data_IF_607363386319
#
_entry.id   IF_607363386319
#
_cell.length_a   1.000
_cell.length_b   1.000
_cell.length_c   1.000
_cell.angle_alpha   90.00
_cell.angle_beta   90.00
_cell.angle_gamma   90.00
#
_symmetry.space_group_name_H-M   'P 1'
#
loop_
_entity.id
_entity.type
_entity.pdbx_description
1 polymer ?
#
# COMPACT_ATOMS: atom_id res chain seq x y z
N UNK A 1 -26.63 8.49 34.81
CA UNK A 1 -26.36 8.49 33.41
C UNK A 1 -24.88 9.01 33.15
N UNK A 2 -23.84 8.27 33.21
CA UNK A 2 -22.92 8.09 33.03
C UNK A 2 -22.32 7.97 31.94
N UNK A 3 -22.07 9.31 31.21
CA UNK A 3 -21.56 9.76 29.65
C UNK A 3 -20.88 9.07 28.97
N UNK A 4 -21.66 8.68 27.75
CA UNK A 4 -20.93 8.09 26.88
C UNK A 4 -19.52 8.57 26.23
N UNK A 5 -19.46 9.48 26.27
CA UNK A 5 -17.55 10.53 26.55
C UNK A 5 -17.14 10.02 27.29
N UNK A 6 -17.06 9.59 28.34
CA UNK A 6 -16.11 9.40 29.41
C UNK A 6 -15.94 8.26 29.21
N UNK A 7 -16.64 7.21 28.50
CA UNK A 7 -15.94 5.65 28.15
C UNK A 7 -15.44 5.64 27.06
N UNK A 8 -16.09 6.74 25.86
CA UNK A 8 -14.76 6.91 24.56
C UNK A 8 -14.15 7.10 24.92
N UNK A 9 -13.45 8.56 25.99
CA UNK A 9 -12.45 9.55 26.62
C UNK A 9 -11.39 8.09 27.16
N UNK A 10 -12.08 7.66 27.87
CA UNK A 10 -11.22 6.03 29.15
C UNK A 10 -10.55 5.29 27.62
N UNK A 11 -11.64 4.61 26.72
CA UNK A 11 -10.96 4.02 25.70
C UNK A 11 -9.91 4.37 24.75
N UNK A 12 -9.93 6.01 24.32
CA UNK A 12 -8.87 6.93 23.75
C UNK A 12 -7.63 6.92 24.68
N UNK A 13 -8.12 7.39 26.02
CA UNK A 13 -6.57 7.58 26.81
C UNK A 13 -6.02 5.76 26.78
N UNK A 14 -6.81 4.33 26.98
CA UNK A 14 -5.96 3.42 26.97
C UNK A 14 -5.51 3.13 25.77
N UNK A 15 -6.07 3.55 24.53
CA UNK A 15 -5.28 3.61 23.75
C UNK A 15 -4.17 3.92 23.25
N UNK A 16 -4.13 5.00 23.53
CA UNK A 16 -3.10 6.55 23.61
C UNK A 16 -1.86 5.44 24.80
N UNK A 17 -2.15 5.55 26.02
CA UNK A 17 -1.40 4.56 27.24
C UNK A 17 -0.72 3.78 26.59
N UNK A 18 -1.54 2.60 25.81
CA UNK A 18 -1.05 1.16 25.33
C UNK A 18 -0.95 1.20 23.47
N UNK A 19 -0.78 2.56 23.49
CA UNK A 19 -0.96 2.50 21.84
C UNK A 19 1.09 2.58 21.67
N UNK A 20 2.29 1.94 21.61
CA UNK A 20 3.11 2.44 20.61
C UNK A 20 2.91 2.56 19.47
N UNK A 21 3.06 3.59 19.29
CA UNK A 21 2.34 3.94 17.38
C UNK A 21 3.92 3.60 17.17
N UNK A 22 3.76 2.34 16.52
CA UNK A 22 4.70 1.55 16.05
C UNK A 22 4.86 1.81 14.44
N UNK A 23 5.58 2.64 14.08
CA UNK A 23 5.76 2.90 12.16
C UNK A 23 6.07 1.34 12.01
N UNK A 24 5.86 1.24 10.82
CA UNK A 24 6.60 -0.33 10.38
C UNK A 24 8.39 0.01 10.27
N UNK A 25 8.82 1.39 9.73
CA UNK A 25 10.09 1.70 9.89
C UNK A 25 10.73 1.33 11.04
N UNK A 26 10.22 1.23 12.45
CA UNK A 26 11.12 1.38 14.09
C UNK A 26 11.38 -0.25 14.27
N UNK A 27 12.26 -0.50 14.01
CA UNK A 27 12.85 -2.17 14.33
C UNK A 27 12.84 -2.67 15.83
N UNK A 28 11.71 -1.76 16.78
CA UNK A 28 11.76 -2.22 17.88
C UNK A 28 11.21 -2.11 18.96
N UNK A 29 9.82 -1.91 18.36
CA UNK A 29 8.42 -1.06 19.10
C UNK A 29 7.52 -2.95 19.00
N UNK A 30 7.77 -3.69 19.96
CA UNK A 30 6.15 -4.52 19.86
C UNK A 30 5.04 -4.13 20.24
N UNK A 31 4.12 -4.16 19.03
CA UNK A 31 3.08 -3.79 18.73
C UNK A 31 2.28 -4.05 20.12
N UNK A 32 1.27 -3.98 20.34
CA UNK A 32 0.22 -4.18 21.81
C UNK A 32 -0.70 -4.91 21.39
N UNK A 33 -1.35 -5.94 21.66
CA UNK A 33 -2.08 -6.69 21.82
C UNK A 33 -3.78 -5.69 20.99
N UNK A 34 -3.74 -4.88 21.67
CA UNK A 34 -5.15 -3.68 21.57
C UNK A 34 -4.64 -3.12 20.28
N UNK A 35 -3.70 -3.33 19.80
CA UNK A 35 -3.40 -1.91 18.56
C UNK A 35 -3.57 -3.24 17.82
N UNK A 36 -2.88 -4.16 17.57
CA UNK A 36 -3.24 -5.03 16.52
C UNK A 36 -4.98 -5.54 15.92
N UNK A 37 -5.62 -5.60 17.21
CA UNK A 37 -7.14 -5.73 17.23
C UNK A 37 -7.71 -4.42 16.45
N UNK A 38 -7.44 -3.20 16.70
CA UNK A 38 -8.05 -2.22 16.55
C UNK A 38 -7.50 -2.10 14.72
N UNK A 39 -6.31 -2.39 14.81
CA UNK A 39 -5.81 -2.45 13.02
C UNK A 39 -6.75 -3.85 12.70
N UNK A 40 -7.06 -4.72 12.60
CA UNK A 40 -8.13 -5.21 12.39
C UNK A 40 -9.20 -5.04 12.03
N UNK A 41 -9.84 -4.26 13.11
CA UNK A 41 -11.27 -3.97 12.92
C UNK A 41 -11.08 -2.79 12.28
N UNK A 42 -10.38 -1.80 12.32
CA UNK A 42 -10.31 -0.37 11.12
C UNK A 42 -10.14 -1.19 10.08
N UNK A 43 -9.26 -1.92 9.87
CA UNK A 43 -8.54 -2.26 8.47
C UNK A 43 -9.96 -3.17 7.65
N UNK A 44 -10.74 -3.99 8.98
CA UNK A 44 -12.17 -5.12 8.12
C UNK A 44 -13.19 -4.54 7.95
N UNK A 45 -13.09 -3.92 9.12
CA UNK A 45 -14.62 -3.46 9.22
C UNK A 45 -14.80 -1.82 9.04
N UNK A 46 -14.21 -1.22 9.89
CA UNK A 46 -15.04 0.06 9.68
C UNK A 46 -14.34 0.94 8.63
N UNK A 47 -13.51 0.74 8.13
CA UNK A 47 -13.32 1.14 6.46
C UNK A 47 -14.11 0.49 5.23
N UNK A 48 -14.89 -0.72 5.29
CA UNK A 48 -15.13 -1.15 4.08
C UNK A 48 -16.48 -1.11 4.58
N UNK A 49 -17.25 -0.82 5.63
CA UNK A 49 -18.54 -0.48 6.03
C UNK A 49 -18.68 1.01 5.90
N UNK A 50 -18.23 1.88 6.13
CA UNK A 50 -18.20 2.97 6.27
C UNK A 50 -17.46 3.65 4.88
N UNK A 51 -17.14 3.11 3.87
CA UNK A 51 -17.14 3.46 2.47
C UNK A 51 -18.77 2.85 2.12
N UNK A 52 -18.81 1.68 1.79
CA UNK A 52 -20.01 1.64 1.79
C UNK A 52 -21.17 2.05 1.54
N UNK A 53 -21.50 2.41 3.15
CA UNK A 53 -22.83 3.16 3.70
C UNK A 53 -22.84 4.62 2.67
N UNK A 54 -21.69 5.14 2.70
CA UNK A 54 -21.79 5.98 2.40
C UNK A 54 -21.87 6.15 0.28
N UNK A 55 -21.30 5.44 0.00
CA UNK A 55 -21.45 4.74 -1.18
C UNK A 55 -22.93 4.19 -1.71
N UNK A 56 -23.06 3.55 -1.08
CA UNK A 56 -25.05 3.09 -1.30
C UNK A 56 -25.90 4.25 -0.99
N UNK A 57 -25.89 4.92 -0.04
CA UNK A 57 -26.59 6.22 0.41
C UNK A 57 -26.85 6.97 -0.29
N UNK A 58 -25.76 7.26 -0.93
CA UNK A 58 -25.47 8.72 -1.97
C UNK A 58 -25.45 8.10 -3.98
N UNK A 59 -25.53 6.73 -4.04
CA UNK A 59 -25.94 5.98 -5.34
C UNK A 59 -27.60 6.03 -5.00
N UNK A 60 -28.03 5.50 -4.33
CA UNK A 60 -29.60 5.68 -3.76
C UNK A 60 -30.47 6.85 -3.89
N UNK A 61 -29.63 7.87 -3.20
CA UNK A 61 -29.74 9.15 -2.88
C UNK A 61 -29.98 9.52 -4.45
N UNK A 62 -29.08 9.85 -5.44
CA UNK A 62 -28.98 10.27 -6.87
C UNK A 62 -30.47 9.30 -7.57
N UNK A 63 -30.64 8.12 -7.74
CA UNK A 63 -31.15 7.69 -8.86
C UNK A 63 -32.90 7.56 -7.90
N UNK A 64 -33.53 7.92 -6.41
CA UNK A 64 -34.55 7.94 -5.95
C UNK A 64 -34.14 8.18 -4.77
N UNK A 65 -34.19 9.52 -3.72
CA UNK A 65 -34.43 10.08 -2.62
C UNK A 65 -35.04 9.15 -1.62
N UNK A 66 -36.18 9.20 -2.41
CA UNK A 66 -37.52 8.48 -0.69
C UNK A 66 -37.29 7.20 -0.90
N UNK A 67 -35.90 6.39 -1.30
CA UNK A 67 -35.54 5.03 -0.95
C UNK A 67 -35.09 4.90 0.24
N UNK A 68 -34.70 6.12 0.57
CA UNK A 68 -33.28 6.08 1.69
C UNK A 68 -33.16 7.86 2.38
N UNK A 69 -34.32 8.60 2.02
CA UNK A 69 -34.00 10.04 2.34
C UNK A 69 -35.38 10.96 1.70
N UNK A 70 -36.70 10.57 2.66
CA UNK A 70 -37.94 10.91 1.93
C UNK A 70 -37.74 12.54 2.40
N UNK A 71 -38.74 12.61 1.62
CA UNK A 71 -38.58 14.17 1.63
C UNK A 71 -39.34 14.81 3.22
N UNK A 72 -39.89 14.59 3.84
CA UNK A 72 -40.49 15.31 5.00
C UNK A 72 -39.57 15.09 6.17
N UNK A 73 -38.55 14.91 5.80
CA UNK A 73 -37.07 14.59 6.66
C UNK A 73 -36.56 16.16 6.35
N UNK A 74 -36.54 16.59 5.11
CA UNK A 74 -35.87 18.11 4.94
C UNK A 74 -36.41 19.47 5.85
N UNK A 75 -37.62 19.10 6.55
CA UNK A 75 -38.35 19.39 7.34
C UNK A 75 -37.16 19.51 9.07
N UNK A 76 -36.85 18.76 8.70
CA UNK A 76 -36.28 18.33 10.05
C UNK A 76 -34.94 18.33 10.36
N UNK A 77 -34.17 17.77 9.11
CA UNK A 77 -32.53 17.90 8.79
C UNK A 77 -32.33 18.24 7.68
N UNK A 78 -32.36 19.66 8.12
CA UNK A 78 -31.35 20.12 6.50
C UNK A 78 -30.16 19.57 5.81
N UNK A 79 -30.01 20.26 4.47
CA UNK A 79 -29.12 19.89 3.67
C UNK A 79 -27.68 19.50 3.78
N UNK A 80 -27.26 20.72 5.03
CA UNK A 80 -25.87 20.50 5.25
C UNK A 80 -25.80 19.53 6.35
N UNK A 81 -26.65 18.96 7.10
CA UNK A 81 -26.66 18.30 8.14
C UNK A 81 -26.79 16.65 7.99
N UNK A 82 -27.79 16.54 6.70
CA UNK A 82 -27.43 15.71 5.94
C UNK A 82 -26.21 15.26 5.22
N UNK A 83 -25.15 15.96 4.70
CA UNK A 83 -23.95 15.68 4.45
C UNK A 83 -22.83 15.79 5.56
N UNK A 84 -23.48 16.37 6.59
CA UNK A 84 -22.53 16.15 8.03
C UNK A 84 -22.75 14.57 8.13
N UNK A 85 -23.73 14.08 8.26
CA UNK A 85 -24.17 12.82 8.75
C UNK A 85 -23.52 11.75 7.58
N UNK A 86 -23.64 11.86 6.41
CA UNK A 86 -23.95 10.61 5.12
C UNK A 86 -22.58 11.03 4.44
N UNK A 87 -21.61 11.97 4.48
CA UNK A 87 -20.80 12.40 3.75
C UNK A 87 -19.06 12.46 4.54
N UNK A 88 -19.44 12.70 5.63
CA UNK A 88 -18.21 13.17 6.59
C UNK A 88 -17.42 12.08 6.81
N UNK A 89 -17.80 10.64 7.17
CA UNK A 89 -17.21 9.64 7.50
C UNK A 89 -16.54 9.14 6.59
N UNK A 90 -16.42 9.44 5.11
CA UNK A 90 -15.38 9.13 3.97
C UNK A 90 -14.03 9.90 4.00
N UNK A 91 -14.46 11.30 4.07
CA UNK A 91 -12.78 11.81 4.55
C UNK A 91 -12.01 11.80 5.47
N UNK A 92 -12.93 11.08 6.76
CA UNK A 92 -12.26 11.28 8.16
C UNK A 92 -11.44 9.55 7.62
N UNK A 93 -12.34 8.94 7.67
CA UNK A 93 -11.73 7.46 7.28
C UNK A 93 -10.53 7.64 6.03
N UNK A 94 -10.65 8.38 5.31
CA UNK A 94 -9.68 8.55 4.07
C UNK A 94 -8.39 9.14 4.94
N UNK A 95 -8.18 9.89 5.46
CA UNK A 95 -7.65 10.88 6.46
C UNK A 95 -7.14 9.95 7.75
N UNK A 96 -7.47 9.03 8.39
CA UNK A 96 -6.99 8.26 9.00
C UNK A 96 -6.13 7.06 8.15
N UNK A 97 -6.79 6.36 7.10
CA UNK A 97 -5.86 5.83 6.22
C UNK A 97 -4.65 6.04 5.60
N UNK A 98 -4.77 7.49 5.29
CA UNK A 98 -3.50 8.43 4.76
C UNK A 98 -2.02 8.46 5.90
N UNK A 99 -2.85 9.19 7.09
CA UNK A 99 -2.15 9.39 8.05
C UNK A 99 -1.67 8.05 9.14
N UNK A 100 -2.33 6.99 9.20
CA UNK A 100 -2.45 6.06 10.26
C UNK A 100 -2.22 4.68 9.89
N UNK A 101 -0.49 3.89 9.67
CA UNK A 101 -0.23 2.75 9.35
C UNK A 101 -1.20 1.57 10.11
N UNK A 102 -2.13 1.19 9.04
CA UNK A 102 -3.03 -0.29 10.03
C UNK A 102 -2.19 -1.22 9.23
N UNK A 103 -1.99 -2.26 10.07
CA UNK A 103 -1.40 -3.77 9.45
C UNK A 103 -2.66 -4.37 9.23
N UNK A 104 -2.89 -4.35 7.60
CA UNK A 104 -3.95 -5.58 7.34
C UNK A 104 -3.77 -6.61 7.34
N UNK A 105 -4.68 -7.52 8.29
CA UNK A 105 -4.48 -8.97 8.46
C UNK A 105 -5.02 -9.54 7.03
N UNK A 106 -4.37 -10.69 6.79
CA UNK A 106 -4.23 -11.35 5.68
C UNK A 106 -5.13 -11.54 4.88
N UNK A 107 -5.86 -11.55 3.61
CA UNK A 107 -7.14 -10.97 3.23
C UNK A 107 -7.92 -11.88 3.11
N UNK A 108 -8.03 -13.28 3.19
CA UNK A 108 -8.76 -14.07 3.35
C UNK A 108 -9.39 -13.96 4.76
N UNK A 109 -8.68 -13.39 5.48
CA UNK A 109 -9.18 -13.48 7.23
C UNK A 109 -10.36 -12.22 7.19
N UNK A 110 -9.21 -10.78 6.65
CA UNK A 110 -10.10 -10.05 6.28
C UNK A 110 -11.63 -9.84 5.77
N UNK A 111 -11.61 -10.44 4.99
CA UNK A 111 -12.51 -10.78 4.09
C UNK A 111 -13.25 -11.90 4.87
N UNK A 112 -12.90 -12.57 5.20
CA UNK A 112 -14.15 -13.62 6.34
C UNK A 112 -14.73 -12.52 7.41
N UNK A 113 -13.59 -11.78 8.17
CA UNK A 113 -14.39 -11.45 9.02
C UNK A 113 -15.69 -10.16 8.88
N UNK A 114 -15.38 -9.54 7.46
CA UNK A 114 -16.33 -8.71 6.40
C UNK A 114 -17.44 -9.18 5.83
N UNK A 115 -17.66 -11.08 5.77
CA UNK A 115 -18.75 -11.45 5.26
C UNK A 115 -19.56 -11.85 6.32
N UNK A 116 -18.90 -12.21 7.72
CA UNK A 116 -19.29 -12.64 8.36
C UNK A 116 -20.13 -11.65 9.39
N UNK A 117 -19.56 -10.26 9.14
CA UNK A 117 -20.33 -9.35 9.72
C UNK A 117 -21.46 -9.02 8.59
N UNK A 118 -21.41 -9.09 7.50
CA UNK A 118 -22.70 -8.71 6.80
C UNK A 118 -23.67 -9.87 6.92
N UNK A 119 -22.90 -11.07 6.59
CA UNK A 119 -23.65 -12.18 7.21
C UNK A 119 -24.73 -11.78 8.75
N UNK A 120 -24.20 -11.58 9.34
CA UNK A 120 -24.83 -11.35 10.56
C UNK A 120 -25.92 -10.26 10.25
N UNK A 121 -25.33 -8.97 9.78
CA UNK A 121 -26.18 -8.54 9.52
C UNK A 121 -27.54 -8.54 8.93
N UNK A 122 -27.37 -9.27 7.40
CA UNK A 122 -28.59 -9.80 6.74
C UNK A 122 -29.69 -10.90 7.25
N UNK A 123 -28.93 -11.40 8.47
CA UNK A 123 -29.67 -12.47 8.88
C UNK A 123 -30.62 -11.63 10.14
N UNK A 124 -30.08 -10.52 10.36
CA UNK A 124 -30.99 -9.53 11.50
C UNK A 124 -32.22 -9.01 10.62
N UNK A 125 -32.08 -8.11 9.71
CA UNK A 125 -32.33 -7.23 9.01
C UNK A 125 -33.38 -8.52 7.93
N UNK A 126 -33.71 -9.99 7.79
CA UNK A 126 -34.20 -10.75 7.30
C UNK A 126 -35.43 -11.22 8.48
N UNK A 127 -34.71 -11.34 10.02
CA UNK A 127 -35.71 -11.45 10.95
C UNK A 127 -36.65 -10.09 11.16
N UNK A 128 -36.07 -9.15 11.30
CA UNK A 128 -37.30 -8.41 11.08
C UNK A 128 -38.31 -8.24 10.37
N UNK A 129 -37.96 -8.31 9.00
CA UNK A 129 -39.06 -8.22 8.07
C UNK A 129 -39.74 -9.58 7.76
N UNK A 130 -39.48 -10.79 8.66
CA UNK A 130 -39.93 -11.45 8.75
C UNK A 130 -41.17 -11.79 10.08
N UNK A 131 -40.66 -10.83 11.24
CA UNK A 131 -41.27 -10.85 12.38
C UNK A 131 -42.04 -9.72 12.81
N UNK A 132 -41.64 -8.92 12.20
CA UNK A 132 -42.36 -7.24 12.33
C UNK A 132 -43.43 -7.17 10.85
N UNK A 133 -43.04 -7.83 9.82
CA UNK A 133 -43.58 -7.05 8.52
C UNK A 133 -43.23 -6.39 8.00
N UNK A 134 -41.91 -5.88 8.51
CA UNK A 134 -41.42 -4.32 8.34
C UNK A 134 -40.24 -4.18 7.62
N UNK A 135 -40.11 -3.85 6.55
CA UNK A 135 -38.66 -3.71 5.28
C UNK A 135 -37.66 -2.66 6.09
N UNK A 136 -36.71 -2.73 7.15
CA UNK A 136 -35.74 -1.79 7.27
C UNK A 136 -35.50 -1.01 6.48
N UNK A 137 -35.55 -1.10 5.16
CA UNK A 137 -34.68 -0.64 3.81
C UNK A 137 -35.78 -0.43 2.74
N UNK A 138 -36.92 0.39 2.59
CA UNK A 138 -37.94 0.42 1.62
C UNK A 138 -37.76 -0.25 -0.15
N UNK A 139 -36.36 0.13 -0.39
CA UNK A 139 -36.28 -0.58 -1.53
C UNK A 139 -36.46 -2.29 -1.63
N UNK A 140 -36.26 -2.82 -0.38
CA UNK A 140 -36.29 -3.87 -0.02
C UNK A 140 -37.88 -4.35 -0.59
N UNK A 141 -38.65 -3.98 0.23
CA UNK A 141 -39.72 -3.82 0.14
C UNK A 141 -40.19 -4.36 -1.69
N UNK A 142 -39.53 -3.26 -2.41
CA UNK A 142 -40.33 -2.69 -3.90
C UNK A 142 -40.01 -3.89 -4.67
N UNK A 143 -38.77 -4.85 -4.04
CA UNK A 143 -38.06 -6.13 -4.93
C UNK A 143 -38.68 -6.99 -4.75
N UNK A 144 -39.18 -7.96 -5.70
CA UNK A 144 -39.08 -9.18 -5.71
C UNK A 144 -38.20 -10.18 -5.06
N UNK A 145 -38.57 -11.77 -4.55
CA UNK A 145 -37.75 -11.97 -3.66
C UNK A 145 -36.26 -12.68 -4.31
N UNK A 146 -36.74 -12.90 -5.65
CA UNK A 146 -35.37 -13.48 -6.99
C UNK A 146 -34.31 -12.12 -7.09
N UNK A 147 -35.24 -10.86 -7.07
CA UNK A 147 -34.49 -9.42 -7.15
C UNK A 147 -33.97 -9.34 -6.18
N UNK A 148 -34.19 -9.35 -5.30
CA UNK A 148 -33.45 -9.54 -3.42
C UNK A 148 -32.29 -10.13 -3.65
N UNK A 149 -32.41 -11.56 -3.69
CA UNK A 149 -31.35 -12.47 -3.82
C UNK A 149 -30.46 -11.52 -4.85
N UNK A 150 -30.66 -11.46 -5.84
CA UNK A 150 -29.58 -10.67 -6.94
C UNK A 150 -28.71 -9.27 -6.30
N UNK A 151 -30.11 -8.84 -5.10
CA UNK A 151 -29.59 -7.19 -4.97
C UNK A 151 -28.47 -7.48 -4.12
N UNK A 152 -28.47 -8.39 -3.00
CA UNK A 152 -28.15 -8.76 -1.86
C UNK A 152 -26.28 -9.57 -2.56
N UNK A 153 -26.60 -9.95 -3.61
CA UNK A 153 -25.23 -11.08 -4.57
C UNK A 153 -24.49 -9.52 -4.87
N UNK A 154 -25.21 -8.86 -5.51
CA UNK A 154 -24.61 -7.60 -6.08
C UNK A 154 -23.67 -6.72 -5.27
N UNK A 155 -24.27 -6.29 -3.73
CA UNK A 155 -24.20 -5.67 -2.96
C UNK A 155 -22.93 -6.39 -1.94
N UNK A 156 -22.62 -7.71 -1.79
CA UNK A 156 -21.96 -8.47 -1.42
C UNK A 156 -20.77 -8.66 -1.97
N UNK A 157 -20.27 -8.27 -3.61
CA UNK A 157 -19.38 -8.50 -4.41
C UNK A 157 -18.86 -6.92 -4.37
N UNK A 158 -19.98 -5.66 -4.35
CA UNK A 158 -19.18 -4.51 -3.97
C UNK A 158 -18.72 -4.41 -2.53
N UNK A 159 -19.06 -5.07 -1.85
CA UNK A 159 -18.52 -4.70 -0.13
C UNK A 159 -17.14 -5.48 -0.95
N UNK A 160 -16.62 -6.64 -0.70
CA UNK A 160 -15.64 -7.21 -0.68
C UNK A 160 -14.59 -6.08 -2.14
N UNK A 161 -15.08 -5.87 -3.09
CA UNK A 161 -14.47 -4.48 -3.91
C UNK A 161 -13.72 -3.70 -3.08
N UNK A 162 -14.52 -3.16 -2.73
CA UNK A 162 -14.46 -1.88 -1.31
C UNK A 162 -13.10 -2.08 -0.65
N UNK A 163 -12.84 -3.30 0.15
CA UNK A 163 -11.96 -4.28 1.01
C UNK A 163 -10.96 -4.05 0.30
N UNK A 164 -10.84 -4.96 -0.44
CA UNK A 164 -9.87 -5.30 -1.76
C UNK A 164 -8.75 -4.14 -2.40
N UNK A 165 -9.72 -2.68 -2.60
CA UNK A 165 -9.60 -1.35 -2.95
C UNK A 165 -8.70 -0.60 -1.96
N UNK A 166 -9.22 -0.91 -0.66
CA UNK A 166 -8.47 -0.49 0.85
C UNK A 166 -7.39 -1.09 1.07
N UNK A 167 -6.97 -2.40 0.84
CA UNK A 167 -6.17 -2.69 0.75
C UNK A 167 -4.92 -2.56 0.29
N UNK A 168 -5.27 -2.09 -1.32
CA UNK A 168 -4.29 -1.78 -2.55
C UNK A 168 -3.46 -0.58 -2.17
N UNK A 169 -4.66 0.84 -1.75
CA UNK A 169 -4.32 2.17 -1.71
C UNK A 169 -3.68 1.96 -0.17
N UNK A 170 -4.00 0.82 0.53
CA UNK A 170 -3.03 1.26 2.12
C UNK A 170 -1.56 0.99 1.31
N UNK A 171 -1.38 -0.02 0.67
CA UNK A 171 -0.11 -0.88 0.58
C UNK A 171 0.57 0.64 -0.68
N UNK A 172 -0.11 0.69 -1.27
CA UNK A 172 0.65 2.00 -2.35
C UNK A 172 1.13 3.15 -1.42
N UNK A 173 0.17 3.59 -0.59
CA UNK A 173 0.79 5.02 0.37
C UNK A 173 2.24 4.26 1.33
N UNK A 174 1.97 3.25 2.06
CA UNK A 174 2.79 2.60 2.61
C UNK A 174 4.26 2.30 1.85
N UNK A 175 4.42 1.72 1.14
CA UNK A 175 5.06 1.36 -0.10
C UNK A 175 5.99 2.73 -0.44
N UNK A 176 5.32 3.49 -0.38
CA UNK A 176 5.61 4.71 -1.25
C UNK A 176 6.28 5.55 -0.20
N UNK A 177 5.65 5.68 1.37
CA UNK A 177 6.53 6.11 2.23
C UNK A 177 7.88 5.46 2.72
N UNK A 178 7.93 4.72 2.39
CA UNK A 178 9.00 3.90 2.57
C UNK A 178 10.22 3.67 2.00
N UNK A 179 10.25 4.11 0.81
CA UNK A 179 10.68 4.62 -0.55
C UNK A 179 11.30 6.07 -0.45
N UNK A 180 10.16 7.19 -0.05
CA UNK A 180 10.65 8.35 0.33
C UNK A 180 11.69 8.23 1.66
N UNK A 181 11.30 7.86 2.72
CA UNK A 181 12.16 7.23 4.17
C UNK A 181 13.33 6.94 3.41
N UNK A 182 13.48 6.02 2.85
CA UNK A 182 14.94 5.62 2.59
C UNK A 182 15.68 6.41 1.25
N UNK A 183 14.86 7.52 0.66
CA UNK A 183 15.74 8.33 -0.06
C UNK A 183 16.36 9.52 0.82
N UNK A 184 15.65 9.52 1.84
CA UNK A 184 15.98 10.67 2.92
C UNK A 184 16.71 10.84 3.76
N UNK A 185 17.45 9.44 4.00
CA UNK A 185 18.45 8.98 5.23
C UNK A 185 20.00 9.12 4.18
N UNK A 186 20.55 10.90 4.21
CA UNK A 186 21.59 11.16 4.06
C UNK A 186 22.52 10.57 4.88
N UNK A 187 22.92 9.33 4.84
CA UNK A 187 24.43 8.96 5.58
C UNK A 187 25.45 10.38 5.32
N UNK A 188 26.11 10.46 6.53
CA UNK A 188 27.40 11.49 6.31
C UNK A 188 28.38 10.73 5.55
N UNK A 189 28.68 11.18 4.63
CA UNK A 189 29.43 10.67 3.33
C UNK A 189 31.36 9.92 3.73
N UNK A 190 31.29 10.90 5.07
CA UNK A 190 32.61 10.68 5.73
C UNK A 190 32.96 9.11 6.50
N UNK A 191 31.55 8.90 6.83
CA UNK A 191 30.92 7.68 8.04
C UNK A 191 31.04 6.30 6.99
N UNK A 192 30.13 7.07 5.60
CA UNK A 192 29.74 5.48 4.81
C UNK A 192 31.49 4.73 4.18
N UNK A 193 32.19 5.87 4.12
CA UNK A 193 33.67 6.08 3.25
C UNK A 193 34.80 5.32 4.35
N UNK A 194 34.36 5.90 5.76
CA UNK A 194 35.25 5.20 6.57
C UNK A 194 34.88 3.50 6.72
N UNK A 195 33.47 3.20 7.21
CA UNK A 195 33.06 1.96 6.74
C UNK A 195 33.03 0.74 5.40
N UNK A 196 33.08 1.71 4.54
CA UNK A 196 33.47 1.02 3.14
C UNK A 196 34.74 0.97 3.13
N UNK A 197 36.31 1.34 3.86
CA UNK A 197 37.34 1.41 4.18
C UNK A 197 37.66 0.84 4.54
N UNK A 198 37.32 0.33 6.11
CA UNK A 198 37.00 -0.80 7.02
C UNK A 198 36.68 -2.17 5.86
N UNK A 199 35.49 -2.46 5.23
CA UNK A 199 35.42 -3.13 4.60
C UNK A 199 36.20 -4.02 3.73
N UNK A 200 36.64 -3.02 2.74
CA UNK A 200 37.83 -3.11 1.48
C UNK A 200 39.10 -4.07 2.43
N UNK A 201 39.50 -3.17 3.63
CA UNK A 201 41.01 -3.64 4.47
C UNK A 201 40.36 -4.62 5.02
N UNK A 202 39.53 -5.72 4.88
CA UNK A 202 39.04 -7.00 6.09
C UNK A 202 39.56 -6.88 7.21
N UNK A 203 39.29 -5.19 7.67
CA UNK A 203 39.23 -4.65 8.96
C UNK A 203 37.66 -5.43 9.51
N UNK A 204 36.72 -5.31 9.32
CA UNK A 204 35.90 -6.09 9.19
C UNK A 204 34.87 -6.42 8.72
N UNK A 205 33.84 -7.31 8.95
CA UNK A 205 32.81 -8.14 7.75
C UNK A 205 31.57 -6.87 7.55
N UNK A 206 31.08 -7.17 6.09
CA UNK A 206 30.19 -5.85 5.36
C UNK A 206 28.94 -6.11 6.46
N UNK A 207 28.62 -7.32 6.97
CA UNK A 207 27.10 -7.36 8.19
C UNK A 207 28.14 -6.29 9.32
N UNK A 208 29.51 -6.73 9.76
CA UNK A 208 29.68 -5.92 11.05
C UNK A 208 29.89 -4.34 11.35
N UNK A 209 30.26 -4.12 9.71
CA UNK A 209 30.66 -2.41 9.47
C UNK A 209 29.33 -1.54 9.36
N UNK A 210 27.69 -2.81 8.40
CA UNK A 210 26.93 -2.43 8.62
C UNK A 210 25.97 -1.87 9.88
N UNK A 211 25.96 -2.90 10.35
CA UNK A 211 25.66 -2.95 12.17
C UNK A 211 26.22 -2.04 13.19
N UNK A 212 27.68 -1.33 12.70
CA UNK A 212 28.19 -0.76 13.99
C UNK A 212 28.26 0.87 13.62
N UNK A 213 27.92 0.93 12.16
CA UNK A 213 27.56 2.76 11.60
C UNK A 213 26.55 2.64 11.24
N UNK A 214 25.48 1.62 11.48
CA UNK A 214 23.72 1.53 11.35
C UNK A 214 23.85 2.34 9.80
N UNK A 215 24.27 1.75 8.95
CA UNK A 215 24.25 1.97 8.00
C UNK A 215 23.77 0.64 6.68
N UNK A 216 22.23 0.99 6.16
CA UNK A 216 21.60 -0.33 5.29
C UNK A 216 23.44 -0.94 4.49
N UNK A 217 23.26 -2.76 4.33
CA UNK A 217 24.36 -3.30 3.70
C UNK A 217 24.75 -3.05 1.97
N UNK A 218 23.66 -2.76 2.00
CA UNK A 218 22.92 -2.21 0.22
C UNK A 218 23.66 -0.87 -0.45
N UNK A 219 23.55 0.14 0.57
CA UNK A 219 24.34 1.30 0.51
C UNK A 219 25.67 1.30 0.64
N UNK A 220 25.94 0.46 1.95
CA UNK A 220 27.80 0.07 2.26
C UNK A 220 28.90 -0.74 1.06
N UNK A 221 27.56 -1.22 0.21
CA UNK A 221 28.01 -2.30 -0.86
C UNK A 221 28.17 -1.83 -2.14
N UNK A 222 27.37 -0.34 -2.31
CA UNK A 222 27.26 -0.02 -3.45
C UNK A 222 28.86 1.02 -3.52
N UNK A 223 28.46 2.12 -2.44
CA UNK A 223 29.46 2.37 -1.85
C UNK A 223 30.69 1.90 -2.31
N UNK A 224 31.28 0.82 -1.70
CA UNK A 224 32.75 -0.20 -1.87
C UNK A 224 33.12 -0.71 -3.63
N UNK A 225 31.63 -1.18 -4.00
CA UNK A 225 31.59 -0.95 -5.58
C UNK A 225 32.03 0.20 -6.51
N UNK A 226 31.26 1.36 -5.84
CA UNK A 226 31.88 2.44 -6.72
C UNK A 226 32.90 3.20 -6.41
N UNK A 227 33.52 3.22 -5.16
CA UNK A 227 34.73 3.76 -4.44
C UNK A 227 35.94 3.10 -4.98
N UNK A 228 35.62 1.54 -5.29
CA UNK A 228 36.81 0.48 -5.88
C UNK A 228 36.72 0.24 -7.10
N UNK A 229 35.43 0.38 -7.92
CA UNK A 229 35.35 -0.31 -9.14
C UNK A 229 36.35 1.58 -10.26
N UNK A 230 36.60 2.08 -10.07
CA UNK A 230 37.17 3.53 -10.69
C UNK A 230 38.39 3.10 -10.47
N UNK A 231 39.46 2.60 -9.15
CA UNK A 231 40.87 2.78 -8.44
C UNK A 231 40.74 1.19 -9.36
N UNK A 232 40.17 0.17 -10.02
CA UNK A 232 40.70 -0.70 -10.83
C UNK A 232 40.79 -0.63 -11.96
N UNK A 233 40.02 0.36 -12.65
CA UNK A 233 40.01 0.93 -14.32
C UNK A 233 41.41 1.96 -14.16
N UNK A 234 41.63 2.52 -13.45
CA UNK A 234 43.14 3.51 -13.69
C UNK A 234 44.21 2.81 -13.15
N UNK A 235 44.40 1.79 -12.41
CA UNK A 235 45.40 1.17 -12.63
C UNK A 235 45.66 -0.14 -13.61
N UNK A 236 44.69 -0.27 -14.58
CA UNK A 236 44.51 -0.73 -15.81
C UNK A 236 44.71 -0.31 -16.93
N UNK A 237 44.96 0.87 -17.00
CA UNK A 237 45.03 2.20 -17.70
C UNK A 237 47.09 2.07 -18.08
N UNK A 238 47.56 1.86 -17.01
CA UNK A 238 48.94 2.31 -17.30
C UNK A 238 49.63 1.10 -18.31
N UNK A 239 49.23 1.07 -19.67
CA UNK A 239 49.90 0.21 -20.62
C UNK A 239 50.75 1.29 -21.31
N UNK A 240 52.24 0.57 -21.59
CA UNK A 240 53.13 1.25 -22.27
C UNK A 240 52.45 2.24 -23.46
N UNK A 241 53.03 3.06 -24.20
CA UNK A 241 52.53 3.81 -25.74
C UNK A 241 52.81 2.67 -26.70
N UNK A 242 53.21 1.97 -26.62
CA UNK A 242 53.75 0.83 -27.64
C UNK A 242 52.08 -0.54 -27.76
N UNK A 243 52.22 -0.84 -26.57
CA UNK A 243 50.93 -1.87 -26.53
C UNK A 243 49.45 -1.16 -27.03
N UNK A 244 49.81 -0.13 -26.42
CA UNK A 244 48.02 0.88 -26.95
C UNK A 244 47.83 0.82 -28.90
N UNK A 245 49.29 1.14 -29.12
CA UNK A 245 49.44 1.25 -31.03
C UNK A 245 49.23 -0.22 -31.13
N UNK A 246 49.29 -1.18 -30.50
CA UNK A 246 49.34 -2.55 -31.14
C UNK A 246 47.43 -3.10 -30.98
N UNK A 247 47.11 -2.85 -30.20
CA UNK A 247 45.44 -2.38 -29.73
C UNK A 247 44.77 -2.08 -30.58
N UNK A 248 44.84 -1.18 -31.29
CA UNK A 248 44.76 0.21 -31.94
C UNK A 248 44.63 -0.56 -33.53
N UNK A 249 45.67 -1.12 -33.89
CA UNK A 249 45.74 -2.00 -35.06
C UNK A 249 45.32 -3.12 -34.57
N UNK A 250 44.80 -3.90 -33.96
CA UNK A 250 44.49 -5.04 -34.06
C UNK A 250 42.66 -4.79 -33.95
N UNK A 251 42.25 -3.84 -33.58
CA UNK A 251 40.88 -3.47 -33.51
C UNK A 251 40.39 -2.93 -35.17
N UNK A 252 41.42 -2.38 -35.72
CA UNK A 252 40.89 -1.96 -36.93
C UNK A 252 41.57 -3.20 -37.79
N UNK A 253 41.99 -4.40 -37.87
CA UNK A 253 42.29 -5.19 -38.84
C UNK A 253 40.58 -5.79 -38.40
N UNK A 254 40.06 -6.22 -36.70
CA UNK A 254 39.11 -7.00 -36.82
C UNK A 254 37.68 -6.40 -37.29
N UNK A 255 37.57 -4.82 -37.36
CA UNK A 255 36.54 -4.28 -37.75
C UNK A 255 36.79 -4.01 -39.65
N UNK A 256 37.65 -3.96 -39.78
CA UNK A 256 37.88 -4.19 -41.59
C UNK A 256 37.32 -5.99 -41.66
N UNK A 257 37.56 -6.78 -41.13
CA UNK A 257 37.08 -8.27 -41.28
C UNK A 257 35.74 -8.41 -41.32
N UNK A 258 35.48 -8.04 -40.29
CA UNK A 258 33.83 -7.80 -40.04
C UNK A 258 33.02 -6.79 -40.97
N UNK A 259 33.22 -6.25 -41.50
CA UNK A 259 32.88 -5.30 -43.11
C UNK A 259 32.94 -6.47 -44.01
N UNK A 260 34.23 -6.97 -44.53
CA UNK A 260 34.65 -7.53 -45.50
C UNK A 260 33.53 -8.87 -45.38
N UNK A 261 33.33 -9.35 -44.36
CA UNK A 261 32.90 -10.67 -44.10
C UNK A 261 31.12 -10.54 -44.25
N UNK A 262 30.50 -9.18 -43.74
CA UNK A 262 29.00 -8.62 -44.17
C UNK A 262 29.18 -8.53 -45.29
N UNK A 263 29.97 -8.02 -46.13
CA UNK A 263 30.11 -7.73 -47.42
C UNK A 263 29.96 -8.46 -48.42
N UNK A 264 30.53 -9.66 -48.67
CA UNK A 264 30.67 -10.94 -48.87
C UNK A 264 29.43 -11.98 -48.88
N UNK A 265 28.66 -11.59 -47.65
CA UNK A 265 27.32 -12.44 -47.22
C UNK A 265 26.26 -11.74 -47.92
N UNK A 266 26.52 -9.92 -48.03
CA UNK A 266 25.43 -9.46 -48.70
C UNK A 266 25.81 -10.37 -50.30
N UNK A 267 26.58 -9.58 -50.74
CA UNK A 267 26.91 -10.51 -52.23
C UNK A 267 26.49 -11.43 -52.54
N UNK A 268 26.82 -13.05 -52.08
CA UNK A 268 26.41 -14.28 -52.22
C UNK A 268 25.07 -14.36 -52.14
N UNK A 269 24.16 -13.65 -50.73
CA UNK A 269 22.41 -13.78 -50.80
C UNK A 269 22.01 -12.85 -51.91
N UNK A 270 22.76 -11.94 -53.01
CA UNK A 270 22.04 -11.07 -54.01
C UNK A 270 22.15 -11.93 -55.23
N UNK A 271 22.96 -12.56 -55.99
CA UNK A 271 23.78 -13.90 -56.71
C UNK A 271 22.83 -14.89 -56.53
N UNK A 272 22.09 -14.86 -55.46
CA UNK A 272 21.10 -16.81 -54.87
C UNK A 272 19.74 -16.65 -55.39
N UNK A 273 19.07 -15.57 -56.36
CA UNK A 273 18.17 -15.81 -56.74
C UNK A 273 18.36 -16.00 -58.16
#
# INVERSE_FOLDING_TARGET
>A
MADSHTFYFGLSLLNDLTGSYVKPSDNGGRKSKLQSFLDVVLASLAYPIGVFVVMTFWAIYAVDRELVYPKVLDALIPQWLNHAMHTTVLPFLLIEQYVVFHDYPARSKGISILLAFGFAYLCWILWIAYYADLWVYPILQLMETHQRAIFFLVLLAFFITIYILGEVINKALWIMSHQVGAKRRKYDPCIVDIAADAVRNRCMSLGKASEVNTIPKTTLHDRVKRKYASATIEAKTVLSPEGENKIEQWANVKNWLRKNVKRTRSYCKANSR
#
